data_IF_203534252956
#
_entry.id   IF_203534252956
#
_cell.length_a   1.000
_cell.length_b   1.000
_cell.length_c   1.000
_cell.angle_alpha   90.00
_cell.angle_beta   90.00
_cell.angle_gamma   90.00
#
_symmetry.space_group_name_H-M   'P 1'
#
loop_
_entity.id
_entity.type
_entity.pdbx_description
1 polymer ?
#
# COMPACT_ATOMS: atom_id res chain seq x y z
N UNK A 1 11.85 30.32 -21.64
CA UNK A 1 11.14 30.92 -19.85
C UNK A 1 11.36 29.67 -19.36
N UNK A 2 12.73 29.08 -18.86
CA UNK A 2 12.56 27.80 -18.09
C UNK A 2 11.69 28.54 -16.39
N UNK A 3 10.87 27.72 -15.56
CA UNK A 3 9.99 28.17 -14.71
C UNK A 3 11.50 27.45 -13.58
N UNK A 4 11.72 28.17 -12.69
CA UNK A 4 12.93 27.96 -11.91
C UNK A 4 11.79 26.95 -10.22
N UNK A 5 12.75 25.85 -9.78
CA UNK A 5 11.77 25.14 -8.87
C UNK A 5 11.76 25.68 -8.18
N UNK A 6 10.11 25.67 -7.64
CA UNK A 6 9.45 25.75 -6.33
C UNK A 6 10.07 25.46 -5.30
N UNK A 7 10.46 26.11 -4.30
CA UNK A 7 11.40 25.69 -3.34
C UNK A 7 10.70 25.35 -2.07
N UNK A 8 9.36 25.73 -2.08
CA UNK A 8 8.47 25.09 -1.01
C UNK A 8 7.66 23.63 -1.40
N UNK A 9 7.92 23.04 -2.25
CA UNK A 9 7.96 21.70 -2.76
C UNK A 9 8.79 20.67 -2.17
N UNK A 10 8.07 19.97 -1.34
CA UNK A 10 8.93 18.77 -0.48
C UNK A 10 9.43 17.80 -1.49
N UNK A 11 11.10 17.49 -1.39
CA UNK A 11 11.27 16.69 -2.22
C UNK A 11 10.64 15.19 -2.56
N UNK A 12 9.93 14.64 -1.77
CA UNK A 12 9.00 13.67 -1.67
C UNK A 12 7.35 13.84 -1.57
N UNK A 13 6.56 14.48 -2.54
CA UNK A 13 5.34 14.20 -2.41
C UNK A 13 4.82 13.06 -1.54
N UNK A 14 3.54 13.59 -0.56
CA UNK A 14 3.12 12.30 0.12
C UNK A 14 1.92 12.79 1.52
N UNK A 15 1.61 12.17 2.15
CA UNK A 15 0.87 12.35 3.27
C UNK A 15 1.90 12.16 4.17
N UNK A 16 1.96 12.54 4.83
CA UNK A 16 2.55 11.85 6.53
C UNK A 16 1.39 11.21 7.43
N UNK A 17 1.57 9.94 7.22
CA UNK A 17 1.04 9.42 8.57
C UNK A 17 1.97 9.04 9.55
N UNK A 18 1.22 8.32 10.80
CA UNK A 18 1.16 8.09 12.01
C UNK A 18 1.08 6.01 11.82
N UNK A 19 1.60 5.43 11.33
CA UNK A 19 1.63 3.86 11.06
C UNK A 19 2.40 3.08 11.79
N UNK A 20 2.15 1.91 11.61
CA UNK A 20 2.96 0.33 12.24
C UNK A 20 3.38 -0.27 11.14
N UNK A 21 4.56 -0.45 11.26
CA UNK A 21 5.54 -1.86 9.99
C UNK A 21 4.20 -2.33 9.25
N UNK A 22 3.30 -3.60 10.13
CA UNK A 22 2.77 -4.50 9.27
C UNK A 22 1.83 -3.56 8.13
N UNK A 23 1.02 -1.96 8.47
CA UNK A 23 0.13 -1.50 7.63
C UNK A 23 1.01 -1.01 6.50
N UNK A 24 2.20 -0.58 6.68
CA UNK A 24 3.57 0.29 5.75
C UNK A 24 3.48 -1.14 4.83
N UNK A 25 3.99 -1.95 5.01
CA UNK A 25 4.86 -3.22 4.28
C UNK A 25 3.15 -3.91 3.21
N UNK A 26 2.07 -3.80 3.93
CA UNK A 26 1.12 -4.64 3.56
C UNK A 26 0.43 -3.48 2.54
N UNK A 27 0.35 -2.09 2.55
CA UNK A 27 0.22 -1.33 1.79
C UNK A 27 0.70 -1.10 0.25
N UNK A 28 2.53 -1.13 0.71
CA UNK A 28 3.81 -1.61 -0.70
C UNK A 28 3.36 -2.44 -1.20
N UNK A 29 3.04 -3.87 -0.04
CA UNK A 29 2.32 -5.06 -1.31
C UNK A 29 1.43 -4.72 -2.27
N UNK A 30 0.26 -4.48 -1.89
CA UNK A 30 -1.21 -3.87 -2.86
C UNK A 30 -0.75 -2.83 -3.67
N UNK A 31 0.34 -2.53 -3.41
CA UNK A 31 0.74 -1.05 -4.78
C UNK A 31 1.42 -2.08 -5.80
N UNK A 32 2.28 -3.31 -5.71
CA UNK A 32 3.72 -3.77 -6.01
C UNK A 32 3.16 -5.10 -6.68
N UNK A 33 1.68 -5.31 -6.13
CA UNK A 33 1.33 -6.98 -6.25
C UNK A 33 0.27 -6.95 -6.67
N UNK A 34 -0.31 -8.01 -7.56
CA UNK A 34 -1.82 -8.38 -8.12
C UNK A 34 -2.89 -9.32 -7.41
N UNK A 35 -1.87 -9.77 -6.70
CA UNK A 35 -2.68 -10.88 -5.67
C UNK A 35 -1.74 -11.07 -4.12
N UNK A 36 -2.48 -11.54 -3.40
CA UNK A 36 -2.01 -12.33 -1.86
C UNK A 36 -2.73 -13.13 -1.80
N UNK A 37 -1.74 -14.38 -1.16
CA UNK A 37 -2.37 -14.79 -0.76
C UNK A 37 -1.53 -15.47 0.56
N UNK A 38 -2.48 -15.47 1.72
CA UNK A 38 -2.32 -15.33 3.04
C UNK A 38 -2.45 -16.47 4.45
N UNK A 39 -1.76 -16.45 5.24
CA UNK A 39 -1.80 -17.66 6.18
C UNK A 39 -1.81 -17.11 7.57
N UNK A 40 -2.77 -16.96 8.82
CA UNK A 40 -2.61 -16.27 9.82
C UNK A 40 -2.18 -16.81 11.07
N UNK A 41 -0.80 -16.02 11.30
CA UNK A 41 0.40 -16.29 12.27
C UNK A 41 0.80 -15.16 12.79
N UNK A 42 0.87 -15.09 14.07
CA UNK A 42 1.43 -13.77 14.81
C UNK A 42 3.04 -13.55 14.73
N UNK A 43 3.60 -12.23 14.27
CA UNK A 43 2.59 -11.23 14.48
C UNK A 43 1.96 -10.56 13.18
N UNK A 44 2.33 -11.28 12.37
CA UNK A 44 2.01 -10.78 10.48
C UNK A 44 0.59 -10.94 10.29
N UNK A 45 -0.91 -11.36 10.84
CA UNK A 45 -1.70 -11.50 10.54
C UNK A 45 -2.14 -9.98 10.00
N UNK A 46 -2.17 -9.21 11.18
CA UNK A 46 -2.55 -7.42 10.36
C UNK A 46 -1.72 -7.35 9.12
N UNK A 47 -0.77 -7.98 8.77
CA UNK A 47 -0.44 -7.80 6.98
C UNK A 47 -1.57 -8.21 6.15
N UNK A 48 -2.10 -9.27 6.66
CA UNK A 48 -2.87 -10.32 5.10
C UNK A 48 -4.62 -9.13 6.05
N UNK A 49 -4.97 -9.11 6.79
CA UNK A 49 -6.43 -8.12 7.13
C UNK A 49 -6.36 -7.32 6.28
N UNK A 50 -4.94 -6.31 6.12
CA UNK A 50 -4.71 -5.01 5.63
C UNK A 50 -4.97 -5.01 3.87
N UNK A 51 -4.47 -6.31 3.43
CA UNK A 51 -4.29 -6.65 2.23
C UNK A 51 -5.54 -6.77 1.50
N UNK A 52 -6.38 -7.85 2.49
CA UNK A 52 -8.02 -8.17 2.31
C UNK A 52 -8.96 -6.96 2.73
N UNK A 53 -8.32 -5.85 3.47
CA UNK A 53 -9.29 -4.12 3.24
C UNK A 53 -8.66 -3.70 1.85
N UNK A 54 -7.57 -3.83 1.39
CA UNK A 54 -7.05 -3.05 0.60
C UNK A 54 -7.98 -3.37 -0.94
N UNK A 55 -8.27 -4.73 -0.46
CA UNK A 55 -8.50 -5.15 -1.70
C UNK A 55 -10.47 -5.15 -2.21
N UNK A 56 -10.92 -5.08 -0.37
CA UNK A 56 -12.39 -4.69 -0.14
C UNK A 56 -12.98 -3.38 -0.90
N UNK A 57 -11.73 -2.15 -0.70
CA UNK A 57 -11.88 -0.75 -0.97
C UNK A 57 -11.60 -0.78 -2.55
N UNK A 58 -11.39 -1.67 -3.07
CA UNK A 58 -11.24 -1.83 -4.42
C UNK A 58 -10.04 -0.60 -4.90
N UNK A 59 -9.04 -0.96 -3.72
CA UNK A 59 -7.82 -0.02 -4.30
C UNK A 59 -7.02 -0.50 -5.14
N UNK A 60 -6.47 0.28 -6.20
CA UNK A 60 -6.06 0.13 -7.60
C UNK A 60 -4.59 0.22 -7.22
N UNK A 61 -3.50 -1.09 -7.79
CA UNK A 61 -2.47 -1.44 -8.06
C UNK A 61 -1.46 0.15 -8.80
N UNK A 62 -0.06 -0.30 -8.69
CA UNK A 62 0.64 1.05 -9.47
C UNK A 62 0.51 0.81 -10.60
N UNK A 63 -0.45 -0.10 -11.47
CA UNK A 63 -0.16 -0.90 -12.49
C UNK A 63 -1.73 -0.65 -13.17
N UNK A 64 -3.18 0.24 -12.06
CA UNK A 64 -3.95 0.00 -12.32
C UNK A 64 -5.11 -0.93 -12.65
N UNK A 65 -4.70 -1.65 -12.07
CA UNK A 65 -5.17 -3.60 -12.03
C UNK A 65 -5.73 -3.54 -10.11
N UNK A 66 -6.82 -4.44 -10.48
CA UNK A 66 -7.38 -4.55 -8.98
C UNK A 66 -7.34 -5.82 -8.24
N UNK A 67 -6.57 -5.91 -7.25
CA UNK A 67 -5.87 -6.59 -6.11
C UNK A 67 -6.91 -8.37 -6.40
N UNK A 68 -6.32 -8.79 -5.91
CA UNK A 68 -6.98 -10.65 -5.63
C UNK A 68 -6.58 -10.82 -4.14
N UNK A 69 -7.42 -11.11 -3.27
CA UNK A 69 -6.87 -11.65 -1.96
C UNK A 69 -7.57 -12.86 -1.92
N UNK A 70 -6.44 -13.86 -0.67
CA UNK A 70 -7.14 -15.49 -0.65
C UNK A 70 -6.42 -15.81 0.74
N UNK A 71 -7.24 -16.21 1.41
CA UNK A 71 -6.98 -16.87 2.82
C UNK A 71 -6.68 -18.54 3.01
N UNK A 72 -5.61 -18.95 3.15
CA UNK A 72 -5.57 -20.30 3.65
C UNK A 72 -5.56 -20.46 4.51
#
# INVERSE_FOLDING_TARGET
MGKEPNKLSPKYPGKRITTNGNLLVSDLEGLISEAGVFYPITPSTEMGENFQNLYSKGKLNAFGKSLMAMET
#
